data_IF_297427929151
#
_entry.id   IF_297427929151
#
_cell.length_a   1.000
_cell.length_b   1.000
_cell.length_c   1.000
_cell.angle_alpha   90.00
_cell.angle_beta   90.00
_cell.angle_gamma   90.00
#
_symmetry.space_group_name_H-M   'P 1'
#
loop_
_entity.id
_entity.type
_entity.pdbx_description
1 polymer ?
#
# COMPACT_ATOMS: atom_id res chain seq x y z
N UNK A 1 48.14 -29.71 8.17
CA UNK A 1 46.54 -28.98 8.02
C UNK A 1 45.60 -29.40 6.67
N UNK A 2 44.84 -30.05 6.60
CA UNK A 2 44.24 -30.77 5.73
C UNK A 2 43.15 -29.70 5.35
N UNK A 3 43.38 -28.88 4.43
CA UNK A 3 42.12 -28.02 3.33
C UNK A 3 41.30 -29.11 3.29
N UNK A 4 40.05 -28.93 3.87
CA UNK A 4 38.50 -29.39 3.17
C UNK A 4 37.85 -28.58 1.66
N UNK A 5 37.80 -29.35 0.75
CA UNK A 5 37.16 -28.90 -0.27
C UNK A 5 35.77 -28.51 -0.19
N UNK A 6 35.33 -27.30 -0.20
CA UNK A 6 33.73 -27.12 -0.01
C UNK A 6 32.92 -27.45 -1.18
N UNK A 7 31.75 -28.00 -0.50
CA UNK A 7 30.86 -28.65 -1.35
C UNK A 7 29.68 -28.09 -1.94
N UNK A 8 29.63 -26.88 -2.39
CA UNK A 8 28.40 -26.04 -2.98
C UNK A 8 28.37 -25.12 -4.04
N UNK A 9 30.02 -25.12 -4.61
CA UNK A 9 30.37 -24.40 -5.90
C UNK A 9 29.53 -24.90 -7.11
N UNK A 10 28.53 -25.54 -6.88
CA UNK A 10 27.55 -26.40 -7.97
C UNK A 10 26.20 -25.50 -7.45
N UNK A 11 25.95 -24.68 -7.26
CA UNK A 11 24.47 -23.97 -7.06
C UNK A 11 24.00 -22.73 -8.45
N UNK A 12 25.02 -22.91 -8.90
CA UNK A 12 25.21 -21.39 -10.64
C UNK A 12 25.68 -22.36 -11.97
N UNK A 13 25.19 -23.53 -11.75
CA UNK A 13 24.72 -24.27 -12.95
C UNK A 13 22.93 -24.49 -13.32
N UNK A 14 22.28 -23.67 -13.48
CA UNK A 14 20.61 -23.54 -13.32
C UNK A 14 20.83 -23.12 -15.08
N UNK A 15 21.07 -23.27 -16.28
CA UNK A 15 21.03 -22.90 -17.22
C UNK A 15 19.39 -23.17 -17.78
N UNK A 16 18.44 -22.11 -18.20
CA UNK A 16 17.32 -22.28 -18.95
C UNK A 16 17.39 -22.98 -20.42
N UNK A 17 17.68 -24.22 -20.51
CA UNK A 17 17.25 -24.90 -21.85
C UNK A 17 16.10 -24.86 -22.39
N UNK A 18 15.66 -23.70 -22.99
CA UNK A 18 14.70 -24.28 -24.08
C UNK A 18 14.56 -25.00 -24.92
N UNK A 19 13.29 -25.89 -24.65
CA UNK A 19 13.45 -27.10 -25.91
C UNK A 19 11.67 -26.74 -25.60
N UNK A 20 11.15 -26.34 -27.50
CA UNK A 20 9.97 -26.06 -27.69
C UNK A 20 9.10 -27.34 -28.29
N UNK A 21 7.99 -27.38 -28.58
CA UNK A 21 7.24 -28.00 -29.55
C UNK A 21 6.11 -28.56 -28.99
N UNK A 22 4.74 -28.27 -29.15
CA UNK A 22 3.43 -27.91 -29.75
C UNK A 22 2.20 -27.28 -29.44
N UNK A 23 1.88 -26.28 -30.91
CA UNK A 23 0.94 -25.47 -30.26
C UNK A 23 -0.40 -26.61 -30.68
N UNK A 24 -1.50 -26.36 -29.98
CA UNK A 24 -3.00 -27.31 -30.38
C UNK A 24 -4.15 -25.57 -30.07
N UNK A 25 -4.71 -25.51 -31.02
CA UNK A 25 -6.30 -25.14 -31.37
C UNK A 25 -7.03 -23.88 -30.77
N UNK A 26 -6.42 -23.03 -31.11
CA UNK A 26 -7.72 -22.53 -31.65
C UNK A 26 -9.12 -22.77 -30.94
N UNK A 27 -8.95 -21.74 -30.00
CA UNK A 27 -10.92 -21.53 -29.71
C UNK A 27 -10.95 -19.77 -30.29
N UNK A 28 -10.53 -19.72 -31.48
CA UNK A 28 -10.92 -18.60 -31.58
C UNK A 28 -13.15 -18.34 -31.41
N UNK A 29 -13.15 -17.37 -29.93
CA UNK A 29 -14.41 -16.95 -30.30
C UNK A 29 -14.65 -15.95 -30.39
N UNK A 30 -15.11 -15.54 -31.15
CA UNK A 30 -15.70 -14.01 -31.87
C UNK A 30 -16.18 -13.37 -30.77
N UNK A 31 -16.24 -11.99 -31.11
CA UNK A 31 -17.34 -11.09 -30.19
C UNK A 31 -18.87 -11.09 -30.36
N UNK A 32 -19.08 -12.16 -29.56
CA UNK A 32 -20.78 -11.66 -29.67
C UNK A 32 -21.00 -10.62 -28.88
N UNK A 33 -21.51 -9.34 -29.74
CA UNK A 33 -22.10 -8.10 -28.85
C UNK A 33 -23.79 -8.74 -28.81
N UNK A 34 -23.97 -8.23 -27.75
CA UNK A 34 -25.48 -7.38 -27.51
C UNK A 34 -25.89 -7.00 -25.86
N UNK A 35 -25.91 -5.94 -25.97
CA UNK A 35 -26.98 -5.29 -24.93
C UNK A 35 -27.86 -5.85 -23.79
N UNK A 36 -27.32 -4.52 -22.84
CA UNK A 36 -27.88 -4.66 -21.94
C UNK A 36 -27.43 -4.07 -20.18
N UNK A 37 -28.05 -2.82 -19.79
CA UNK A 37 -27.48 -2.05 -18.70
C UNK A 37 -28.29 -3.18 -17.57
N UNK A 38 -28.07 -4.35 -17.21
CA UNK A 38 -28.67 -5.27 -15.66
C UNK A 38 -27.68 -4.60 -14.64
N UNK A 39 -28.77 -3.66 -14.06
CA UNK A 39 -28.37 -3.38 -12.11
C UNK A 39 -28.73 -5.11 -12.08
N UNK A 40 -27.43 -5.31 -11.46
CA UNK A 40 -28.01 -6.89 -10.53
C UNK A 40 -27.33 -6.43 -8.87
N UNK A 41 -27.91 -5.89 -8.10
CA UNK A 41 -27.85 -7.44 -6.98
C UNK A 41 -27.00 -7.27 -6.06
N UNK A 42 -26.75 -5.65 -5.51
CA UNK A 42 -26.15 -6.12 -3.91
C UNK A 42 -25.90 -7.46 -3.16
N UNK A 43 -24.55 -7.58 -3.44
CA UNK A 43 -23.64 -8.42 -2.20
C UNK A 43 -23.36 -8.09 -1.20
N UNK A 44 -24.02 -8.30 0.42
CA UNK A 44 -23.65 -7.92 1.62
C UNK A 44 -22.75 -8.71 2.35
N UNK A 45 -21.53 -8.53 2.22
CA UNK A 45 -20.48 -9.13 2.82
C UNK A 45 -19.24 -8.63 2.96
N UNK A 46 -19.23 -7.32 2.79
CA UNK A 46 -17.58 -7.02 2.46
C UNK A 46 -17.99 -6.28 3.93
N UNK A 47 -16.88 -6.77 5.11
CA UNK A 47 -16.66 -5.97 6.60
C UNK A 47 -16.24 -4.46 5.65
N UNK A 48 -17.10 -3.35 5.95
CA UNK A 48 -17.18 -2.23 6.25
C UNK A 48 -16.09 -1.86 6.86
N UNK A 49 -14.70 -1.24 6.67
CA UNK A 49 -13.98 -0.55 7.84
C UNK A 49 -14.92 0.09 8.94
N UNK A 50 -15.51 -0.20 10.02
CA UNK A 50 -16.06 1.24 10.70
C UNK A 50 -14.96 2.05 10.83
N UNK A 51 -15.13 3.12 9.83
CA UNK A 51 -14.63 4.31 10.07
C UNK A 51 -14.58 5.04 11.55
N UNK A 52 -13.66 4.57 12.11
CA UNK A 52 -13.28 5.78 13.86
C UNK A 52 -14.14 6.77 13.45
N UNK A 53 -14.96 6.77 14.57
CA UNK A 53 -15.51 8.30 14.78
C UNK A 53 -14.45 9.07 14.66
N UNK A 54 -14.92 10.52 13.47
CA UNK A 54 -13.88 11.46 12.60
C UNK A 54 -13.77 12.51 13.76
N UNK A 55 -13.03 12.30 15.04
CA UNK A 55 -12.43 13.07 15.26
C UNK A 55 -11.84 14.11 15.17
N UNK A 56 -12.48 14.76 14.10
CA UNK A 56 -11.73 15.79 13.16
C UNK A 56 -10.82 16.67 13.99
N UNK A 57 -9.96 16.93 13.86
CA UNK A 57 -8.30 17.70 14.64
C UNK A 57 -8.64 19.36 14.54
N UNK A 58 -9.62 19.34 13.77
CA UNK A 58 -9.98 20.69 13.08
C UNK A 58 -11.25 20.80 12.93
N UNK A 59 -12.19 20.58 14.23
CA UNK A 59 -13.40 21.28 13.72
C UNK A 59 -13.66 22.75 12.72
N UNK A 60 -14.60 22.72 11.80
CA UNK A 60 -14.41 24.07 11.00
C UNK A 60 -13.89 24.16 9.97
N UNK A 61 -12.78 23.50 9.85
CA UNK A 61 -11.63 23.31 8.65
C UNK A 61 -11.79 22.52 7.62
N UNK A 62 -11.57 22.45 6.56
CA UNK A 62 -12.11 21.88 5.15
C UNK A 62 -10.24 20.59 4.96
N UNK A 63 -10.53 19.10 5.70
CA UNK A 63 -9.59 18.39 5.18
C UNK A 63 -8.81 18.74 3.73
N UNK A 64 -6.95 18.89 4.13
CA UNK A 64 -6.56 19.30 3.02
C UNK A 64 -5.59 17.58 2.55
N UNK A 65 -5.49 17.35 1.41
CA UNK A 65 -5.20 16.25 0.63
C UNK A 65 -3.86 16.20 0.23
N UNK A 66 -2.77 16.00 0.80
CA UNK A 66 -1.48 15.86 0.27
C UNK A 66 -1.16 14.38 0.17
N UNK A 67 -0.34 14.46 -1.32
CA UNK A 67 0.40 13.30 -1.92
C UNK A 67 1.64 12.80 -1.09
N UNK A 68 1.44 12.12 -0.82
CA UNK A 68 3.08 11.39 -0.02
C UNK A 68 3.32 10.13 -0.49
N UNK A 69 4.95 10.26 -1.02
CA UNK A 69 5.31 8.91 -1.93
C UNK A 69 4.88 7.69 -0.66
N UNK A 70 4.87 6.73 -1.16
CA UNK A 70 4.45 5.08 -0.44
C UNK A 70 5.56 4.47 0.61
N UNK A 71 6.83 5.11 0.20
CA UNK A 71 7.60 4.59 1.16
C UNK A 71 7.77 5.80 2.24
N UNK A 72 7.37 7.02 2.37
CA UNK A 72 7.02 7.96 3.32
C UNK A 72 5.89 7.06 3.97
N UNK A 73 4.76 7.19 3.60
CA UNK A 73 3.45 6.36 3.93
C UNK A 73 3.44 5.38 4.67
N UNK A 74 4.63 4.71 4.64
CA UNK A 74 4.78 3.36 5.15
C UNK A 74 5.29 3.74 6.58
N UNK A 75 6.35 4.45 6.36
CA UNK A 75 7.19 4.90 7.80
C UNK A 75 5.99 5.43 8.82
N UNK A 76 5.12 6.52 8.31
CA UNK A 76 4.31 7.27 9.03
C UNK A 76 3.50 5.80 9.53
N UNK A 77 3.01 5.16 8.60
CA UNK A 77 2.34 3.87 9.21
C UNK A 77 2.95 3.10 10.85
N UNK A 78 3.82 3.00 10.50
CA UNK A 78 5.20 2.27 11.49
C UNK A 78 5.16 3.23 12.71
N UNK A 79 5.42 4.20 12.72
CA UNK A 79 5.22 5.36 13.44
C UNK A 79 3.80 5.45 14.40
N UNK A 80 2.29 5.20 13.66
CA UNK A 80 1.44 5.15 14.27
C UNK A 80 1.01 3.93 14.82
N UNK A 81 1.27 3.08 14.52
CA UNK A 81 1.39 1.77 15.26
C UNK A 81 2.48 1.77 16.84
N UNK A 82 3.58 2.44 16.72
CA UNK A 82 4.77 2.76 17.63
C UNK A 82 3.54 3.74 18.96
N UNK A 83 2.87 4.46 18.19
CA UNK A 83 2.29 5.18 19.10
C UNK A 83 1.04 4.88 19.48
N UNK A 84 0.78 3.79 19.58
CA UNK A 84 -0.24 2.92 19.91
C UNK A 84 -1.56 2.97 18.97
N UNK A 85 -1.21 2.90 17.79
CA UNK A 85 -2.17 3.11 16.56
C UNK A 85 -3.03 4.27 16.35
N UNK A 86 -2.52 5.18 16.79
CA UNK A 86 -2.81 6.76 16.63
C UNK A 86 -3.23 7.00 15.15
N UNK A 87 -4.50 7.60 14.75
CA UNK A 87 -4.16 7.70 13.49
C UNK A 87 -3.55 8.49 12.50
N UNK A 88 -3.46 8.02 11.43
CA UNK A 88 -2.25 8.70 10.21
C UNK A 88 -2.95 10.04 10.33
N UNK A 89 -3.69 11.15 10.29
CA UNK A 89 -4.23 12.32 10.02
C UNK A 89 -3.67 12.79 11.46
N UNK A 90 -3.22 12.46 12.67
CA UNK A 90 -3.33 12.74 13.88
C UNK A 90 -1.37 12.85 14.37
N UNK A 91 -0.78 11.58 13.82
CA UNK A 91 0.57 11.68 14.03
C UNK A 91 0.68 12.78 12.82
N UNK A 92 0.58 12.99 11.61
CA UNK A 92 0.96 13.83 10.48
C UNK A 92 0.79 14.84 11.32
N UNK A 93 -0.44 15.44 11.52
CA UNK A 93 -0.64 17.29 12.23
C UNK A 93 0.16 17.38 13.53
N UNK A 94 0.64 16.35 14.02
CA UNK A 94 1.93 16.40 15.48
C UNK A 94 3.48 17.19 14.79
N UNK A 95 3.21 16.42 13.55
CA UNK A 95 4.87 15.96 13.29
C UNK A 95 4.56 18.01 12.37
N UNK A 96 3.84 18.48 11.74
CA UNK A 96 3.36 19.11 11.09
C UNK A 96 3.72 20.65 12.03
N UNK A 97 3.21 20.10 12.98
CA UNK A 97 2.83 21.94 14.33
C UNK A 97 4.45 21.55 15.16
N UNK A 98 5.08 20.69 15.23
CA UNK A 98 6.69 20.10 15.44
C UNK A 98 7.19 21.27 14.58
N UNK A 99 7.25 21.04 13.07
CA UNK A 99 8.25 21.35 11.95
C UNK A 99 7.94 23.04 12.57
N UNK A 100 6.73 23.51 11.86
CA UNK A 100 6.00 24.91 11.95
C UNK A 100 6.65 25.25 13.40
N UNK A 101 6.75 24.85 14.72
CA UNK A 101 7.63 25.31 15.73
C UNK A 101 8.45 25.89 15.68
N UNK A 102 9.58 24.73 15.29
CA UNK A 102 11.11 24.90 15.06
C UNK A 102 11.72 26.12 13.17
N UNK A 103 10.28 25.85 12.91
CA UNK A 103 10.26 27.21 11.83
C UNK A 103 10.34 28.63 12.29
N UNK A 104 9.89 28.79 13.46
CA UNK A 104 9.65 29.65 14.22
C UNK A 104 7.75 30.48 14.56
N UNK A 105 7.21 29.25 13.82
CA UNK A 105 5.92 29.98 14.06
C UNK A 105 5.08 28.71 15.31
N UNK A 106 5.31 30.44 16.11
CA UNK A 106 4.62 29.87 17.56
C UNK A 106 3.01 29.64 17.60
N UNK A 107 2.36 30.14 17.05
CA UNK A 107 0.98 29.82 16.76
C UNK A 107 1.01 28.43 17.07
N UNK A 108 1.40 27.51 16.66
CA UNK A 108 1.19 25.65 16.89
C UNK A 108 1.84 25.38 17.86
N UNK A 109 2.86 26.11 19.05
CA UNK A 109 3.13 25.55 20.45
C UNK A 109 2.38 24.14 20.55
N UNK A 110 2.73 23.68 21.23
CA UNK A 110 1.93 22.45 21.78
C UNK A 110 1.36 22.62 23.31
#
# INVERSE_FOLDING_TARGET
>A
MAKRPSALASIFDDEPEEAAAAPIAEAASEPQQAVGPRRSRRSPDTPTPVAPARRSSHPGKKPVLIHIPEDMHRALRQLSVEEGGEPLTVVTERLLRQYLVKRGHTRFAP
#
